data_IF_679263690671
#
_entry.id   IF_679263690671
#
_cell.length_a   1.000
_cell.length_b   1.000
_cell.length_c   1.000
_cell.angle_alpha   90.00
_cell.angle_beta   90.00
_cell.angle_gamma   90.00
#
_symmetry.space_group_name_H-M   'P 1'
#
loop_
_entity.id
_entity.type
_entity.pdbx_description
1 polymer ?
#
# COMPACT_ATOMS: atom_id res chain seq x y z
N UNK A 1 -20.70 -10.52 -18.71
CA UNK A 1 -20.18 -10.14 -17.36
C UNK A 1 -19.75 -8.70 -17.87
N UNK A 2 -20.53 -7.57 -16.93
CA UNK A 2 -19.86 -6.50 -17.20
C UNK A 2 -18.35 -6.43 -16.29
N UNK A 3 -17.21 -5.41 -17.25
CA UNK A 3 -15.76 -5.26 -16.56
C UNK A 3 -16.23 -4.63 -15.04
N UNK A 4 -17.17 -4.07 -14.49
CA UNK A 4 -17.26 -3.47 -13.24
C UNK A 4 -17.24 -4.40 -12.26
N UNK A 5 -18.44 -6.12 -12.79
CA UNK A 5 -18.13 -7.02 -12.28
C UNK A 5 -17.42 -7.48 -11.80
N UNK A 6 -16.64 -7.94 -12.79
CA UNK A 6 -15.20 -8.58 -13.01
C UNK A 6 -14.22 -7.81 -11.78
N UNK A 7 -14.10 -6.64 -11.64
CA UNK A 7 -13.30 -5.66 -11.17
C UNK A 7 -14.14 -5.93 -9.60
N UNK A 8 -15.17 -6.13 -9.39
CA UNK A 8 -15.77 -6.11 -7.85
C UNK A 8 -15.71 -7.29 -7.72
N UNK A 9 -15.77 -8.89 -8.03
CA UNK A 9 -15.37 -10.25 -7.96
C UNK A 9 -13.74 -10.30 -7.32
N UNK A 10 -12.64 -9.54 -8.56
CA UNK A 10 -11.50 -9.63 -8.16
C UNK A 10 -11.23 -9.28 -6.84
N UNK A 11 -11.60 -7.88 -6.72
CA UNK A 11 -11.04 -6.71 -5.90
C UNK A 11 -11.44 -7.36 -4.62
N UNK A 12 -12.73 -8.04 -4.24
CA UNK A 12 -12.95 -9.07 -3.15
C UNK A 12 -12.24 -10.25 -2.88
N UNK A 13 -11.77 -10.91 -3.48
CA UNK A 13 -10.56 -11.89 -3.89
C UNK A 13 -9.47 -11.45 -3.06
N UNK A 14 -8.79 -10.27 -3.50
CA UNK A 14 -7.98 -9.88 -3.32
C UNK A 14 -7.80 -9.36 -2.20
N UNK A 15 -9.25 -8.41 -1.39
CA UNK A 15 -8.56 -7.53 0.01
C UNK A 15 -9.58 -9.10 0.83
N UNK A 16 -9.96 -9.88 0.84
CA UNK A 16 -9.88 -11.43 1.37
C UNK A 16 -8.90 -12.04 1.93
N UNK A 17 -7.79 -11.97 0.79
CA UNK A 17 -6.66 -12.61 0.22
C UNK A 17 -5.72 -11.97 1.68
N UNK A 18 -5.98 -10.82 1.80
CA UNK A 18 -4.94 -9.71 1.95
C UNK A 18 -5.16 -9.74 3.57
N UNK A 19 -6.42 -10.05 4.27
CA UNK A 19 -6.75 -9.69 5.39
C UNK A 19 -6.86 -11.53 6.06
N UNK A 20 -6.92 -12.39 5.58
CA UNK A 20 -7.46 -13.61 5.88
C UNK A 20 -5.95 -14.62 5.45
N UNK A 21 -5.78 -14.67 4.36
CA UNK A 21 -4.73 -15.46 4.18
C UNK A 21 -3.48 -15.80 5.17
N UNK A 22 -2.89 -17.12 5.24
CA UNK A 22 -2.02 -17.21 5.81
C UNK A 22 -0.67 -17.05 5.54
N UNK A 23 -0.72 -16.81 4.24
CA UNK A 23 1.01 -17.20 3.63
C UNK A 23 1.17 -15.86 3.42
N UNK A 24 2.19 -15.28 3.56
CA UNK A 24 3.39 -13.88 3.33
C UNK A 24 3.59 -14.18 1.65
N UNK A 25 3.64 -14.80 1.34
CA UNK A 25 3.70 -14.50 -0.62
C UNK A 25 2.41 -14.22 -1.36
N UNK A 26 1.15 -15.76 -0.89
CA UNK A 26 -0.04 -15.05 -1.79
C UNK A 26 -0.26 -13.64 -1.21
N UNK A 27 -0.19 -13.35 0.06
CA UNK A 27 -0.53 -12.01 0.46
C UNK A 27 0.31 -10.88 -0.33
N UNK A 28 1.23 -10.87 -0.59
CA UNK A 28 2.39 -9.95 -0.88
C UNK A 28 1.69 -9.82 -2.76
N UNK A 29 1.22 -11.32 -3.13
CA UNK A 29 1.28 -11.30 -5.12
C UNK A 29 -0.03 -10.23 -5.01
N UNK A 30 -1.23 -10.89 -4.32
CA UNK A 30 -2.32 -9.39 -4.15
C UNK A 30 -2.21 -8.42 -3.67
N UNK A 31 -1.48 -7.91 -2.89
CA UNK A 31 -1.19 -6.55 -3.04
C UNK A 31 -0.39 -5.66 -4.08
N UNK A 32 0.77 -6.92 -5.01
CA UNK A 32 0.82 -6.46 -6.31
C UNK A 32 -0.07 -6.25 -7.46
N UNK A 33 -0.78 -7.27 -7.33
CA UNK A 33 -2.32 -7.29 -8.15
C UNK A 33 -3.09 -6.01 -8.55
N UNK A 34 -3.34 -5.62 -6.97
CA UNK A 34 -4.33 -4.33 -6.61
C UNK A 34 -3.42 -3.18 -6.72
N UNK A 35 -2.22 -3.45 -7.13
CA UNK A 35 -1.45 -2.62 -7.45
C UNK A 35 -1.14 -2.10 -8.92
N UNK A 36 -1.17 -2.91 -9.57
CA UNK A 36 -1.10 -3.53 -11.13
C UNK A 36 -2.78 -2.95 -11.57
N UNK A 37 -3.40 -3.52 -11.25
CA UNK A 37 -5.02 -2.75 -11.26
C UNK A 37 -5.34 -1.06 -11.37
N UNK A 38 -4.66 -0.74 -9.97
CA UNK A 38 -4.82 0.71 -9.57
C UNK A 38 -3.99 1.21 -10.93
N UNK A 39 -2.94 0.99 -11.28
CA UNK A 39 -2.21 1.67 -12.44
C UNK A 39 -2.77 1.49 -13.70
N UNK A 40 -2.98 0.12 -14.03
CA UNK A 40 -3.45 -0.23 -15.57
C UNK A 40 -4.58 0.44 -16.01
N UNK A 41 -5.73 0.66 -14.90
CA UNK A 41 -7.38 0.77 -14.80
C UNK A 41 -7.92 1.97 -14.36
N UNK A 42 -6.83 2.43 -13.33
CA UNK A 42 -7.13 3.50 -12.76
C UNK A 42 -8.09 3.10 -11.52
N UNK A 43 -8.09 4.30 -10.26
CA UNK A 43 -8.59 4.39 -9.37
C UNK A 43 -10.09 4.39 -9.41
N UNK A 44 -10.46 4.85 -10.22
CA UNK A 44 -12.17 5.03 -10.17
C UNK A 44 -12.66 4.11 -10.24
N UNK A 45 -11.93 2.73 -10.66
CA UNK A 45 -12.65 1.24 -10.64
C UNK A 45 -12.72 0.43 -9.18
N UNK A 46 -12.19 1.25 -8.47
CA UNK A 46 -11.70 0.94 -7.06
C UNK A 46 -11.76 1.24 -6.08
N UNK A 47 -12.57 2.66 -6.62
CA UNK A 47 -12.53 3.98 -5.55
C UNK A 47 -13.19 3.42 -4.06
N UNK A 48 -14.34 2.62 -4.31
CA UNK A 48 -14.67 2.49 -2.87
C UNK A 48 -14.24 1.56 -2.02
N UNK A 49 -13.08 0.79 -2.49
CA UNK A 49 -12.40 -0.51 -1.60
C UNK A 49 -11.56 0.65 -1.01
N UNK A 50 -11.20 1.55 -1.43
CA UNK A 50 -9.88 2.29 -0.61
C UNK A 50 -10.07 2.08 0.84
N UNK A 51 -10.96 2.43 1.62
CA UNK A 51 -11.15 2.13 2.64
C UNK A 51 -10.56 0.47 3.80
N UNK A 52 -10.74 -0.12 2.76
CA UNK A 52 -10.68 -1.28 3.16
C UNK A 52 -9.28 -2.06 2.98
N UNK A 53 -8.69 -0.97 2.16
CA UNK A 53 -7.09 -1.66 1.38
C UNK A 53 -6.86 -0.76 2.33
N UNK A 54 -6.69 0.70 2.73
CA UNK A 54 -6.25 1.46 3.27
C UNK A 54 -6.23 0.44 5.27
N UNK A 55 -7.19 -0.15 5.13
CA UNK A 55 -7.59 -0.96 6.76
C UNK A 55 -6.21 -2.35 6.65
N UNK A 56 -6.22 -2.63 5.74
CA UNK A 56 -5.75 -3.78 4.98
C UNK A 56 -4.35 -3.72 5.18
N UNK A 57 -3.40 -2.49 4.53
CA UNK A 57 -2.27 -2.18 4.72
C UNK A 57 -2.11 -1.98 6.24
N UNK A 58 -2.96 -0.89 6.96
CA UNK A 58 -2.75 -0.34 8.39
C UNK A 58 -2.44 -2.34 9.43
N UNK A 59 -3.27 -3.16 9.03
CA UNK A 59 -2.47 -4.59 9.49
C UNK A 59 -1.19 -5.05 9.34
N UNK A 60 -1.12 -4.88 8.34
CA UNK A 60 0.13 -5.29 7.98
C UNK A 60 1.23 -4.72 7.97
N UNK A 61 1.40 -3.09 8.23
CA UNK A 61 2.21 -2.48 8.91
C UNK A 61 2.61 -2.42 10.29
N UNK A 62 1.36 -3.03 10.83
CA UNK A 62 1.07 -3.06 12.25
C UNK A 62 1.80 -4.47 12.77
N UNK A 63 1.97 -5.66 11.68
CA UNK A 63 2.28 -6.72 11.60
C UNK A 63 1.21 -7.75 12.26
N UNK A 64 0.34 -7.27 12.24
CA UNK A 64 -0.99 -8.02 13.19
C UNK A 64 -1.83 -8.45 11.71
N UNK A 65 -1.83 -8.99 10.68
CA UNK A 65 -2.19 -9.42 9.85
C UNK A 65 -2.07 -11.27 10.01
N UNK A 66 -3.04 -12.21 9.68
CA UNK A 66 -3.50 -13.22 9.74
C UNK A 66 -1.95 -13.90 9.21
N UNK A 67 -1.41 -13.53 7.50
CA UNK A 67 -0.26 -14.23 7.38
C UNK A 67 1.68 -13.86 8.53
N UNK A 68 0.87 -12.76 9.43
CA UNK A 68 2.37 -12.53 10.13
C UNK A 68 2.04 -13.16 11.62
N UNK A 69 0.95 -13.79 11.82
CA UNK A 69 0.70 -14.20 13.39
C UNK A 69 1.20 -15.93 13.31
N UNK A 70 1.12 -16.06 11.76
CA UNK A 70 1.33 -17.76 11.80
C UNK A 70 2.61 -18.37 12.31
N UNK A 71 3.20 -18.86 13.29
CA UNK A 71 4.53 -19.66 12.99
C UNK A 71 5.08 -20.37 12.26
N UNK A 72 5.89 -20.31 11.72
CA UNK A 72 6.14 -20.48 10.58
C UNK A 72 7.48 -21.92 11.10
N UNK A 73 7.36 -23.04 10.59
CA UNK A 73 8.67 -24.26 10.64
C UNK A 73 9.45 -24.57 10.12
N UNK A 74 9.28 -22.83 8.88
CA UNK A 74 10.90 -22.54 8.38
C UNK A 74 11.87 -21.97 8.90
N UNK A 75 12.89 -21.84 8.40
CA UNK A 75 14.53 -21.21 8.86
C UNK A 75 13.75 -19.86 9.51
N UNK A 76 14.75 -19.22 9.82
CA UNK A 76 14.66 -18.07 10.03
C UNK A 76 14.82 -16.70 8.82
N UNK A 77 15.78 -17.30 8.30
CA UNK A 77 16.36 -17.16 6.98
C UNK A 77 15.25 -16.79 6.13
N UNK A 78 14.44 -17.77 6.05
CA UNK A 78 13.05 -18.39 4.77
C UNK A 78 12.16 -16.74 5.68
N UNK A 79 11.96 -16.87 6.59
CA UNK A 79 10.61 -16.05 6.92
C UNK A 79 10.85 -14.44 6.60
N UNK A 80 12.40 -14.36 7.30
CA UNK A 80 12.75 -12.84 7.14
C UNK A 80 12.81 -12.78 4.98
N UNK A 81 13.22 -13.51 4.29
CA UNK A 81 12.84 -13.07 3.21
C UNK A 81 11.55 -13.06 2.77
N UNK A 82 10.55 -13.71 3.53
CA UNK A 82 9.04 -13.93 3.22
C UNK A 82 8.58 -12.28 4.01
N UNK A 83 8.84 -11.65 4.41
CA UNK A 83 9.07 -10.66 5.15
C UNK A 83 9.17 -9.26 4.70
N UNK A 84 9.93 -9.39 3.77
CA UNK A 84 10.87 -8.69 2.88
C UNK A 84 10.29 -8.38 1.22
N UNK A 85 9.48 -9.67 1.20
CA UNK A 85 8.96 -9.86 0.00
C UNK A 85 7.22 -9.21 0.29
N UNK A 86 6.58 -9.27 1.41
CA UNK A 86 5.67 -8.74 2.20
C UNK A 86 5.67 -7.24 2.24
N UNK A 87 6.61 -6.81 2.72
CA UNK A 87 6.78 -5.46 2.91
C UNK A 87 7.15 -4.77 1.28
N UNK A 88 8.12 -5.21 0.57
CA UNK A 88 8.07 -4.67 -0.77
C UNK A 88 6.38 -4.41 -1.40
N UNK A 89 5.96 -5.56 -1.44
CA UNK A 89 4.83 -5.31 -1.66
C UNK A 89 3.82 -4.35 -1.49
N UNK A 90 3.78 -4.31 -0.08
CA UNK A 90 2.88 -3.27 0.56
C UNK A 90 3.66 -1.33 0.41
N UNK A 91 4.96 -1.83 -0.10
CA UNK A 91 5.10 0.08 -0.33
C UNK A 91 5.23 0.26 -1.62
N UNK A 92 4.97 -0.92 -2.95
CA UNK A 92 4.38 -0.48 -4.30
C UNK A 92 2.86 -0.14 -3.73
N UNK A 93 2.42 -0.61 -2.86
CA UNK A 93 0.93 -0.15 -3.05
C UNK A 93 0.50 1.13 -3.06
N UNK A 94 1.27 1.29 -1.82
CA UNK A 94 1.04 2.61 -0.89
C UNK A 94 0.95 3.91 -1.67
N UNK A 95 2.27 4.21 -2.78
CA UNK A 95 2.16 5.19 -4.03
C UNK A 95 1.62 4.63 -4.87
N UNK A 96 0.92 3.56 -5.52
CA UNK A 96 -0.21 3.38 -6.35
C UNK A 96 -1.45 3.95 -5.84
N UNK A 97 -1.70 3.85 -4.56
CA UNK A 97 -2.87 4.89 -3.99
C UNK A 97 -2.92 6.20 -4.20
N UNK A 98 -1.97 6.41 -3.43
CA UNK A 98 -1.51 8.19 -3.47
C UNK A 98 -1.84 8.57 -4.78
N UNK A 99 -1.20 8.19 -5.87
CA UNK A 99 -0.85 8.77 -6.99
C UNK A 99 -2.31 9.46 -8.12
N UNK A 100 -2.91 8.53 -7.67
CA UNK A 100 -4.33 9.25 -7.98
C UNK A 100 -5.28 9.73 -7.08
N UNK A 101 -4.84 9.52 -6.07
CA UNK A 101 -5.52 9.89 -4.96
C UNK A 101 -5.76 11.42 -4.75
N UNK A 102 -3.71 12.13 -4.99
CA UNK A 102 -3.35 13.17 -4.79
C UNK A 102 -3.26 13.27 -3.17
N UNK A 103 -3.82 14.68 -3.00
CA UNK A 103 -4.30 15.49 -2.17
C UNK A 103 -5.01 14.82 -1.16
N UNK A 104 -5.81 14.06 -1.91
CA UNK A 104 -6.85 13.33 -0.80
C UNK A 104 -6.42 12.21 0.08
N UNK A 105 -5.58 11.80 -0.26
CA UNK A 105 -4.29 10.66 0.47
C UNK A 105 -4.11 10.97 1.98
N UNK A 106 -4.25 12.25 1.97
CA UNK A 106 -3.78 13.50 3.04
C UNK A 106 -4.71 12.81 4.29
N UNK A 107 -5.67 12.18 4.56
CA UNK A 107 -6.28 11.20 5.79
C UNK A 107 -6.01 9.82 6.03
N UNK A 108 -5.74 9.29 5.02
CA UNK A 108 -5.20 7.97 5.17
C UNK A 108 -3.69 8.08 5.12
N UNK A 109 -2.86 8.84 4.71
CA UNK A 109 -1.42 8.97 4.95
C UNK A 109 -1.10 9.01 6.84
N UNK A 110 -2.59 10.00 7.37
CA UNK A 110 -2.33 10.41 8.75
C UNK A 110 -2.49 9.10 9.68
N UNK A 111 -2.88 8.22 9.11
CA UNK A 111 -3.16 7.17 9.93
C UNK A 111 -2.07 6.07 9.45
N UNK A 112 -1.19 5.90 8.08
CA UNK A 112 -0.67 5.36 7.99
C UNK A 112 1.12 5.42 8.64
N UNK A 113 0.86 7.02 9.02
CA UNK A 113 2.19 7.19 8.96
C UNK A 113 2.92 6.98 10.37
N UNK A 114 2.26 6.69 11.64
CA UNK A 114 2.63 5.93 13.00
C UNK A 114 3.76 4.55 12.44
N UNK A 115 2.16 4.11 12.11
CA UNK A 115 2.86 2.23 11.64
C UNK A 115 4.05 2.25 10.69
N UNK A 116 4.03 3.02 9.73
CA UNK A 116 5.00 3.10 8.73
C UNK A 116 6.36 3.49 9.41
N UNK A 117 6.11 4.48 10.30
CA UNK A 117 7.81 5.32 10.59
C UNK A 117 8.27 4.40 11.64
N UNK A 118 7.79 2.77 12.16
CA UNK A 118 8.26 1.80 13.05
C UNK A 118 9.31 1.24 12.01
N UNK A 119 9.28 0.93 10.82
CA UNK A 119 10.38 0.40 10.21
C UNK A 119 11.28 1.35 9.91
N UNK A 120 10.98 2.63 9.94
CA UNK A 120 12.53 3.87 9.60
C UNK A 120 13.62 3.66 10.32
N UNK A 121 12.75 2.74 12.17
CA UNK A 121 13.93 2.72 13.34
C UNK A 121 15.34 2.66 13.21
N UNK A 122 15.98 3.12 13.75
CA UNK A 122 17.27 2.71 13.89
C UNK A 122 17.56 0.84 14.44
N UNK A 123 16.44 0.43 14.64
CA UNK A 123 16.76 -0.88 15.77
C UNK A 123 16.13 -1.76 14.00
N UNK A 124 15.66 -1.68 13.61
CA UNK A 124 15.22 -2.01 11.75
C UNK A 124 16.10 -2.58 11.12
N UNK A 125 15.94 -3.52 10.40
CA UNK A 125 17.33 -3.90 9.04
C UNK A 125 17.49 -2.44 8.17
N UNK A 126 18.35 -2.57 7.25
CA UNK A 126 18.22 -1.32 6.44
C UNK A 126 17.75 -1.17 5.54
N UNK A 127 17.32 -2.50 4.98
CA UNK A 127 15.95 -2.99 3.82
C UNK A 127 14.58 -2.37 4.55
N UNK A 128 14.34 -2.41 5.75
CA UNK A 128 13.06 -1.83 5.90
C UNK A 128 13.11 0.01 6.29
N UNK A 129 14.17 0.32 6.53
CA UNK A 129 14.42 1.98 6.29
C UNK A 129 14.94 2.50 4.87
N UNK A 130 15.01 2.02 4.23
CA UNK A 130 15.10 2.26 2.95
C UNK A 130 13.86 2.06 2.03
N UNK A 131 12.94 1.42 2.50
CA UNK A 131 11.55 1.25 1.93
C UNK A 131 10.85 1.97 2.46
N UNK A 132 11.00 2.48 3.64
CA UNK A 132 10.39 3.75 4.23
C UNK A 132 10.49 5.21 3.57
N UNK A 133 11.78 5.16 3.06
CA UNK A 133 12.09 6.25 2.37
C UNK A 133 11.82 6.70 1.59
N UNK A 134 12.16 5.45 0.48
CA UNK A 134 11.01 5.21 -0.66
C UNK A 134 9.92 5.77 -1.07
N UNK A 135 9.39 4.94 -0.01
CA UNK A 135 7.81 4.68 0.10
C UNK A 135 7.53 6.98 0.17
N UNK A 136 7.50 7.01 1.78
CA UNK A 136 7.49 8.32 1.71
C UNK A 136 7.59 9.27 0.78
N UNK A 137 8.93 9.64 0.20
CA UNK A 137 9.28 10.06 -1.06
C UNK A 137 8.57 10.41 -2.18
N UNK A 138 8.20 8.74 -2.74
CA UNK A 138 6.72 8.97 -3.38
C UNK A 138 5.48 9.61 -3.25
N UNK A 139 5.12 8.77 -2.09
CA UNK A 139 3.99 9.54 -1.55
C UNK A 139 3.78 10.70 -1.70
N UNK A 140 5.06 11.56 -0.98
CA UNK A 140 5.23 13.10 -0.63
C UNK A 140 4.51 13.78 -2.05
N UNK A 141 5.80 12.97 -2.94
CA UNK A 141 5.59 13.53 -4.84
C UNK A 141 4.08 13.68 -5.00
N UNK A 142 3.71 12.60 -5.26
CA UNK A 142 1.76 12.20 -5.78
C UNK A 142 1.29 13.43 -4.82
N UNK A 143 0.98 13.78 -3.35
CA UNK A 143 0.56 14.80 -2.80
C UNK A 143 0.38 15.99 -3.29
N UNK A 144 2.02 16.12 -3.37
CA UNK A 144 2.74 17.54 -3.79
C UNK A 144 2.08 17.90 -5.74
N UNK A 145 2.49 16.91 -6.17
CA UNK A 145 2.10 16.79 -7.54
C UNK A 145 0.78 17.17 -7.85
N UNK A 146 -0.25 16.72 -6.94
CA UNK A 146 -1.33 17.34 -7.64
C UNK A 146 -1.77 18.74 -6.88
N UNK A 147 -1.09 19.00 -5.56
CA UNK A 147 -1.68 19.78 -4.77
C UNK A 147 -0.81 21.41 -5.81
N UNK A 148 0.80 21.10 -6.46
CA UNK A 148 1.12 21.93 -7.90
C UNK A 148 0.28 21.85 -9.27
N UNK A 149 -0.21 20.81 -9.37
CA UNK A 149 -0.97 20.98 -10.19
C UNK A 149 -2.59 21.58 -10.57
N UNK A 150 -3.44 22.28 -9.55
CA UNK A 150 -4.35 22.86 -8.39
C UNK A 150 -3.63 23.95 -8.54
N UNK A 151 -2.49 24.35 -7.83
CA UNK A 151 -1.61 25.59 -8.12
C UNK A 151 -1.61 26.32 -9.05
N UNK A 152 -0.94 25.46 -9.97
CA UNK A 152 -0.84 26.03 -11.93
C UNK A 152 -2.24 26.80 -11.89
N UNK A 153 -3.02 25.81 -11.47
CA UNK A 153 -4.33 26.52 -12.45
C UNK A 153 -5.02 27.77 -11.78
N UNK A 154 -4.19 27.76 -10.33
CA UNK A 154 -4.81 28.81 -9.64
C UNK A 154 -3.58 29.55 -9.42
N UNK A 155 -2.82 30.09 -9.42
CA UNK A 155 -1.50 30.60 -8.51
C UNK A 155 -0.78 30.82 -10.14
N UNK A 156 -0.70 29.95 -10.85
CA UNK A 156 -0.18 30.70 -12.00
C UNK A 156 -0.33 32.04 -11.75
N UNK A 157 -1.10 31.82 -11.45
CA UNK A 157 -2.22 32.86 -10.27
C UNK A 157 -1.74 33.99 -9.37
N UNK A 158 -1.16 33.03 -8.79
CA UNK A 158 -0.69 33.74 -7.18
C UNK A 158 0.86 33.97 -7.16
N UNK A 159 1.85 33.62 -8.10
CA UNK A 159 2.65 33.86 -8.27
C UNK A 159 3.35 34.82 -9.28
#
# INVERSE_FOLDING_TARGET
>A
MRFKEICDSVMNIYIKTMNEDDDKEVVAQACMSVADIIKDIGLMTVEHYVPLLINGILMLLREESVCQQVESDSDIDDDAEHDEVLMDAVSDLLPALAKPTGSHFAPFFAKLYEPLMKFARASRPPQDRTMVVACLADIAQSMEGDALGTERTGIVRGY
#
